data_IF_194787835881
#
_entry.id   IF_194787835881
#
_cell.length_a   1.000
_cell.length_b   1.000
_cell.length_c   1.000
_cell.angle_alpha   90.00
_cell.angle_beta   90.00
_cell.angle_gamma   90.00
#
_symmetry.space_group_name_H-M   'P 1'
#
loop_
_entity.id
_entity.type
_entity.pdbx_description
1 polymer ?
#
# COMPACT_ATOMS: atom_id res chain seq x y z
N UNK A 1 7.38 -2.51 -15.12
CA UNK A 1 7.47 -1.27 -14.32
C UNK A 1 6.48 -1.48 -13.47
N UNK A 2 7.20 -1.38 -12.23
CA UNK A 2 5.95 -1.39 -11.14
C UNK A 2 5.17 -0.47 -10.55
N UNK A 3 3.77 -0.98 -10.68
CA UNK A 3 2.70 -0.21 -10.30
C UNK A 3 2.11 -0.41 -8.68
N UNK A 4 2.20 0.71 -7.61
CA UNK A 4 2.03 0.53 -6.26
C UNK A 4 0.16 1.43 -6.40
N UNK A 5 -0.77 1.01 -5.73
CA UNK A 5 -1.74 1.74 -5.81
C UNK A 5 -2.07 1.62 -4.19
N UNK A 6 -2.97 2.42 -3.37
CA UNK A 6 -3.00 2.45 -2.51
C UNK A 6 -4.22 2.83 -1.91
N UNK A 7 -5.27 1.75 -1.54
CA UNK A 7 -6.62 1.76 -1.52
C UNK A 7 -6.75 2.73 0.02
N UNK A 8 -7.80 3.85 0.17
CA UNK A 8 -8.02 4.06 1.64
C UNK A 8 -9.84 4.55 1.44
N UNK A 9 -10.05 4.58 2.69
CA UNK A 9 -11.53 5.33 2.99
C UNK A 9 -11.60 6.35 4.45
N UNK A 10 -12.57 7.22 4.35
CA UNK A 10 -12.35 8.43 5.45
C UNK A 10 -12.29 7.34 6.67
N UNK A 11 -12.94 6.39 6.93
CA UNK A 11 -12.73 5.40 8.07
C UNK A 11 -11.57 4.66 8.30
N UNK A 12 -10.91 4.23 7.63
CA UNK A 12 -9.15 3.99 6.79
C UNK A 12 -8.69 4.61 6.35
N UNK A 13 -7.41 5.50 6.79
CA UNK A 13 -7.23 6.73 5.87
C UNK A 13 -5.95 6.19 5.35
N UNK A 14 -5.17 5.20 5.69
CA UNK A 14 -4.69 4.51 5.57
C UNK A 14 -2.85 5.49 5.71
N UNK A 15 -2.51 6.65 6.28
CA UNK A 15 -1.96 7.37 6.43
C UNK A 15 -1.08 6.67 6.54
N UNK A 16 -0.35 5.70 7.66
CA UNK A 16 0.58 5.34 8.17
C UNK A 16 0.98 4.29 7.44
N UNK A 17 0.22 3.38 6.38
CA UNK A 17 0.12 2.67 5.69
C UNK A 17 1.35 3.39 4.24
N UNK A 18 0.79 4.67 4.03
CA UNK A 18 1.24 5.68 2.54
C UNK A 18 2.53 6.21 3.00
N UNK A 19 2.89 6.26 4.46
CA UNK A 19 3.63 7.23 4.86
C UNK A 19 5.51 5.85 4.76
N UNK A 20 5.10 4.92 5.91
CA UNK A 20 5.85 3.83 5.71
C UNK A 20 6.62 2.90 4.43
N UNK A 21 5.06 3.29 3.13
CA UNK A 21 5.35 2.32 2.07
C UNK A 21 6.38 3.51 1.47
N UNK A 22 6.13 4.45 1.39
CA UNK A 22 7.15 5.33 1.17
C UNK A 22 8.60 5.43 1.33
N UNK A 23 8.72 5.11 2.25
CA UNK A 23 9.87 5.47 3.31
C UNK A 23 10.56 3.86 2.85
N UNK A 24 9.79 2.70 2.77
CA UNK A 24 10.53 1.31 2.20
C UNK A 24 11.21 1.45 1.33
N UNK A 25 10.00 1.81 0.18
CA UNK A 25 10.61 2.55 -1.17
C UNK A 25 11.77 3.17 -1.12
N UNK A 26 12.29 4.17 -0.35
CA UNK A 26 13.42 5.48 -0.58
C UNK A 26 14.79 4.33 0.11
N UNK A 27 14.37 3.30 0.89
CA UNK A 27 15.02 2.75 1.49
C UNK A 27 15.98 1.47 0.70
N UNK A 28 14.88 1.27 -0.20
CA UNK A 28 15.44 -0.06 -1.24
C UNK A 28 15.84 1.31 -2.91
N UNK A 29 15.91 2.18 -2.49
CA UNK A 29 16.12 2.74 -3.99
C UNK A 29 15.22 2.73 -4.93
N UNK A 30 14.08 2.47 -4.82
CA UNK A 30 13.05 2.42 -5.62
C UNK A 30 12.11 3.57 -5.71
N UNK A 31 12.06 4.22 -7.13
CA UNK A 31 10.65 5.31 -6.82
C UNK A 31 9.41 5.23 -7.87
N UNK A 32 9.10 4.03 -7.54
CA UNK A 32 8.07 3.62 -8.51
C UNK A 32 6.78 5.00 -8.23
N UNK A 33 5.83 4.94 -9.30
CA UNK A 33 4.96 6.11 -8.95
C UNK A 33 3.58 5.75 -7.84
N UNK A 34 3.27 5.94 -7.03
CA UNK A 34 2.47 5.55 -6.03
C UNK A 34 1.20 6.22 -5.98
N UNK A 35 -0.27 5.66 -6.53
CA UNK A 35 -1.73 6.22 -7.29
C UNK A 35 -1.88 5.87 -5.48
N UNK A 36 -2.85 6.77 -5.29
CA UNK A 36 -3.64 6.94 -3.48
C UNK A 36 -5.37 7.17 -4.50
N UNK A 37 -5.92 5.93 -4.05
CA UNK A 37 -7.43 5.96 -4.70
C UNK A 37 -8.07 5.73 -3.22
N UNK A 38 -9.11 6.77 -3.20
CA UNK A 38 -10.17 6.43 -2.31
C UNK A 38 -11.21 5.63 -2.77
N UNK A 39 -11.25 4.46 -1.91
CA UNK A 39 -12.67 3.62 -2.36
C UNK A 39 -13.95 3.64 -1.57
N UNK A 40 -14.83 3.68 -1.85
CA UNK A 40 -16.03 3.46 -1.94
C UNK A 40 -16.36 1.74 -0.62
N UNK A 41 -16.94 1.85 0.22
CA UNK A 41 -16.70 0.06 1.20
C UNK A 41 -17.49 -0.51 0.44
N UNK A 42 -18.84 0.08 -0.54
CA UNK A 42 -19.49 -1.31 -1.17
C UNK A 42 -18.76 -1.40 -2.21
N UNK A 43 -18.35 -0.94 -2.77
CA UNK A 43 -17.48 -1.35 -4.18
C UNK A 43 -16.61 -2.47 -4.09
N UNK A 44 -16.13 -2.73 -2.62
CA UNK A 44 -14.99 -3.50 -2.42
C UNK A 44 -15.32 -4.47 -1.36
N UNK A 45 -14.87 -5.82 -1.48
CA UNK A 45 -14.92 -6.31 -0.66
C UNK A 45 -13.66 -7.08 0.30
N UNK A 46 -12.40 -5.85 -0.13
CA UNK A 46 -11.78 -6.01 0.60
C UNK A 46 -11.18 -5.03 1.92
N UNK A 47 -10.86 -5.48 3.57
CA UNK A 47 -10.52 -4.18 4.30
C UNK A 47 -10.02 -3.45 4.04
N UNK A 48 -10.10 -1.83 4.72
CA UNK A 48 -8.82 -1.19 4.22
C UNK A 48 -8.18 -0.58 5.45
N UNK A 49 -7.14 0.12 5.46
CA UNK A 49 -6.80 0.25 3.76
C UNK A 49 -5.81 -1.05 3.52
N UNK A 50 -5.70 -1.13 2.02
CA UNK A 50 -5.11 -1.87 1.67
C UNK A 50 -3.87 -1.01 0.67
N UNK A 51 -2.90 -1.98 -0.16
CA UNK A 51 -1.73 -2.06 -1.22
C UNK A 51 -1.97 -2.97 -2.25
N UNK A 52 -1.69 -2.35 -3.11
CA UNK A 52 -1.68 -3.57 -4.22
C UNK A 52 -0.51 -3.08 -4.90
N UNK A 53 0.03 -4.13 -5.55
CA UNK A 53 1.28 -3.93 -6.24
C UNK A 53 1.12 -4.79 -7.83
N UNK A 54 1.07 -4.12 -8.95
CA UNK A 54 1.20 -4.66 -10.25
C UNK A 54 -0.27 -5.59 -10.49
N UNK A 55 -1.45 -4.45 -9.70
CA UNK A 55 -2.94 -5.01 -9.31
C UNK A 55 -3.40 -6.29 -8.55
N UNK A 56 -2.46 -6.71 -7.64
CA UNK A 56 -2.23 -7.28 -6.95
C UNK A 56 -2.49 -7.32 -5.48
N UNK A 57 -3.68 -7.31 -4.77
CA UNK A 57 -3.65 -6.68 -3.40
C UNK A 57 -2.37 -7.52 -2.10
N UNK A 58 -2.10 -6.96 -1.62
CA UNK A 58 -0.45 -7.77 -0.75
C UNK A 58 -0.51 -7.20 0.51
N UNK A 59 -1.11 -6.22 1.09
CA UNK A 59 -1.70 -5.55 2.08
C UNK A 59 -2.75 -5.34 2.32
N UNK A 60 -3.75 -6.02 3.48
CA UNK A 60 -5.02 -5.59 3.49
C UNK A 60 -5.66 -5.39 5.28
N UNK A 61 -6.31 -4.43 5.59
CA UNK A 61 -7.06 -3.63 6.90
C UNK A 61 -5.45 -4.01 7.92
N UNK A 62 -4.81 -4.02 7.45
CA UNK A 62 -3.23 -3.13 8.58
C UNK A 62 -2.31 -2.82 8.17
N UNK A 63 -1.44 -1.56 8.70
CA UNK A 63 -0.72 -1.40 8.55
C UNK A 63 0.83 -1.45 8.89
N UNK A 64 1.08 -2.18 8.31
CA UNK A 64 2.44 -2.82 8.36
C UNK A 64 3.91 -1.27 8.52
N UNK A 65 5.09 -2.39 9.44
CA UNK A 65 6.34 -1.67 9.91
C UNK A 65 7.09 -1.43 8.18
N UNK A 66 7.35 -0.31 8.00
CA UNK A 66 8.56 0.24 6.41
C UNK A 66 9.38 -1.29 6.95
N UNK A 67 10.01 -2.34 7.86
CA UNK A 67 10.83 -3.28 7.65
C UNK A 67 10.10 -3.64 7.04
N UNK A 68 8.69 -4.26 7.54
CA UNK A 68 8.07 -5.73 7.10
C UNK A 68 7.73 -5.18 5.65
N UNK A 69 7.28 -3.62 5.11
CA UNK A 69 6.97 -3.31 3.61
C UNK A 69 8.28 -3.82 2.95
N UNK A 70 9.54 -3.44 3.10
CA UNK A 70 10.71 -3.63 2.78
C UNK A 70 10.94 -5.47 2.30
N UNK A 71 10.59 -5.88 3.45
CA UNK A 71 10.86 -7.67 3.16
C UNK A 71 9.73 -7.87 1.96
N UNK A 72 8.60 -7.23 2.04
CA UNK A 72 7.48 -7.91 1.26
C UNK A 72 7.92 -7.38 -0.09
N UNK A 73 8.59 -6.38 -0.02
CA UNK A 73 8.82 -5.73 -1.55
C UNK A 73 9.93 -6.33 -2.25
N UNK A 74 11.03 -6.61 -1.17
CA UNK A 74 12.00 -7.42 -1.52
C UNK A 74 11.81 -8.52 -2.12
N UNK A 75 10.88 -9.43 -1.99
CA UNK A 75 9.87 -10.90 -2.26
C UNK A 75 9.55 -10.62 -3.41
N UNK A 76 8.95 -9.62 -4.30
CA UNK A 76 8.74 -9.55 -5.51
C UNK A 76 9.25 -10.06 -6.72
#
# INVERSE_FOLDING_TARGET
>A
MTRIQLFYSRAYPGNTLRANTLQALAHLGVNPEMQVEETVPEQTGTPLPALAIDGEIVVYGVEPSVHELELLLLSL
#
